data_IF_453272794245
#
_entry.id   IF_453272794245
#
_cell.length_a   1.000
_cell.length_b   1.000
_cell.length_c   1.000
_cell.angle_alpha   90.00
_cell.angle_beta   90.00
_cell.angle_gamma   90.00
#
_symmetry.space_group_name_H-M   'P 1'
#
loop_
_entity.id
_entity.type
_entity.pdbx_description
1 polymer ?
#
# COMPACT_ATOMS: atom_id res chain seq x y z
N UNK A 1 -6.96 16.45 4.70
CA UNK A 1 -6.41 15.49 4.70
C UNK A 1 -5.31 14.56 5.05
N UNK A 2 -5.10 13.45 5.30
CA UNK A 2 -3.43 13.10 5.82
C UNK A 2 -2.80 12.37 4.75
N UNK A 3 -1.48 12.05 4.36
CA UNK A 3 -0.71 11.19 3.41
C UNK A 3 -0.79 9.97 4.41
N UNK A 4 -0.43 8.87 3.70
CA UNK A 4 -0.18 7.58 4.35
C UNK A 4 0.56 7.39 3.14
N UNK A 5 2.06 6.31 3.73
CA UNK A 5 2.80 5.46 3.35
C UNK A 5 2.31 4.26 3.32
N UNK A 6 2.35 3.26 2.02
CA UNK A 6 2.06 1.97 2.45
C UNK A 6 3.60 1.03 2.03
N UNK A 7 3.88 -0.07 2.58
CA UNK A 7 4.69 -0.81 2.25
C UNK A 7 4.37 -2.11 2.09
N UNK A 8 4.39 -2.74 1.21
CA UNK A 8 3.97 -3.95 0.82
C UNK A 8 4.76 -4.88 0.14
N UNK A 9 4.89 -6.30 0.05
CA UNK A 9 5.28 -7.17 -0.34
C UNK A 9 4.51 -8.11 -1.14
N UNK A 10 4.36 -9.36 -2.18
CA UNK A 10 3.57 -9.91 -2.64
C UNK A 10 4.39 -11.19 -3.69
N UNK A 11 3.75 -12.24 -3.32
CA UNK A 11 4.12 -13.43 -4.12
C UNK A 11 4.73 -12.72 -4.98
N UNK A 12 5.79 -13.70 -5.47
CA UNK A 12 7.17 -13.73 -6.56
C UNK A 12 8.22 -12.62 -6.36
N UNK A 13 8.35 -10.98 -5.54
CA UNK A 13 9.34 -10.81 -5.01
C UNK A 13 9.16 -10.65 -3.55
N UNK A 14 9.93 -11.81 -2.66
CA UNK A 14 9.49 -11.27 -1.21
C UNK A 14 11.19 -10.75 -1.19
N UNK A 15 11.83 -10.27 -2.13
CA UNK A 15 12.73 -9.48 -1.18
C UNK A 15 13.06 -8.19 -1.44
N UNK A 16 11.68 -7.65 -2.55
CA UNK A 16 11.33 -6.35 -2.88
C UNK A 16 9.85 -5.40 -2.23
N UNK A 17 10.80 -4.81 -1.45
CA UNK A 17 9.39 -3.92 -0.59
C UNK A 17 9.17 -2.92 -2.35
N UNK A 18 8.01 -2.92 -1.84
CA UNK A 18 6.90 -1.81 -2.95
C UNK A 18 6.32 -1.06 -2.27
N UNK A 19 5.96 0.21 -2.66
CA UNK A 19 5.11 1.65 -1.76
C UNK A 19 4.26 2.25 -2.64
N UNK A 20 2.74 2.22 -1.54
CA UNK A 20 2.04 2.90 -2.75
C UNK A 20 2.00 4.31 -1.53
N UNK A 21 1.48 5.69 -2.06
CA UNK A 21 1.09 6.18 -1.12
C UNK A 21 -0.53 6.86 -1.29
N UNK A 22 -1.00 6.73 -0.15
CA UNK A 22 -2.34 7.83 -0.40
C UNK A 22 -2.86 8.76 0.63
N UNK A 23 -3.67 9.49 0.18
CA UNK A 23 -4.41 10.31 0.60
C UNK A 23 -5.87 9.93 1.32
N UNK A 24 -6.24 9.83 2.40
CA UNK A 24 -7.50 9.68 3.34
C UNK A 24 -7.56 10.75 4.42
N UNK A 25 -9.05 10.86 4.96
CA UNK A 25 -9.39 10.95 5.77
C UNK A 25 -9.02 10.50 7.99
N UNK A 26 -8.50 9.13 7.23
CA UNK A 26 -8.00 8.87 8.65
C UNK A 26 -7.99 7.45 7.98
N UNK A 27 -6.68 6.47 8.71
CA UNK A 27 -5.88 5.70 8.73
C UNK A 27 -7.10 4.17 7.78
N UNK A 28 -8.49 4.32 8.66
CA UNK A 28 -9.14 3.05 8.22
C UNK A 28 -9.32 3.48 6.62
N UNK A 29 -9.38 4.54 6.41
CA UNK A 29 -10.30 4.49 4.77
C UNK A 29 -8.23 4.59 4.26
N UNK A 30 -7.97 5.16 4.35
CA UNK A 30 -6.20 4.28 3.71
C UNK A 30 -6.03 3.26 3.65
N UNK A 31 -6.04 2.47 4.45
CA UNK A 31 -6.16 1.07 4.27
C UNK A 31 -7.15 0.44 3.25
N UNK A 32 -8.26 0.95 3.56
CA UNK A 32 -9.11 0.12 2.28
C UNK A 32 -9.10 0.42 1.22
N UNK A 33 -8.57 1.76 0.66
CA UNK A 33 -8.18 2.08 -0.56
C UNK A 33 -6.49 1.44 -0.97
N UNK A 34 -5.83 1.75 -0.18
CA UNK A 34 -4.42 0.67 -0.41
C UNK A 34 -4.90 -0.26 -1.33
N UNK A 35 -5.14 -1.03 -0.32
CA UNK A 35 -5.92 -2.73 -0.78
C UNK A 35 -6.31 -2.77 -1.74
N UNK A 36 -7.60 -2.17 -1.77
CA UNK A 36 -7.95 -2.25 -3.44
C UNK A 36 -7.66 -2.19 -4.40
N UNK A 37 -6.33 -0.81 -3.97
CA UNK A 37 -5.35 -0.25 -5.16
C UNK A 37 -4.42 -1.33 -5.33
N UNK A 38 -3.80 -1.58 -4.25
CA UNK A 38 -2.75 -2.80 -4.49
C UNK A 38 -3.00 -3.75 -5.02
N UNK A 39 -4.21 -4.85 -4.99
CA UNK A 39 -4.88 -5.95 -5.15
C UNK A 39 -5.07 -5.79 -7.12
N UNK A 40 -5.69 -4.71 -7.42
CA UNK A 40 -5.91 -4.27 -9.12
C UNK A 40 -5.10 -4.13 -9.66
N UNK A 41 -3.52 -3.42 -8.98
CA UNK A 41 -2.28 -3.33 -9.63
C UNK A 41 -1.98 -4.67 -9.77
N UNK A 42 -1.60 -5.67 -9.01
CA UNK A 42 -1.49 -7.00 -9.17
C UNK A 42 -2.11 -7.55 -9.55
N UNK A 43 -3.24 -7.68 -9.80
CA UNK A 43 -4.06 -8.81 -10.83
C UNK A 43 -3.59 -8.14 -12.68
N UNK A 44 -3.63 -6.53 -12.82
CA UNK A 44 -3.59 -6.21 -14.18
C UNK A 44 -2.09 -6.06 -14.75
N UNK A 45 -0.65 -6.22 -12.98
CA UNK A 45 0.81 -6.56 -13.71
C UNK A 45 0.24 -7.79 -14.28
N UNK A 46 0.28 -8.92 -13.01
CA UNK A 46 0.73 -10.33 -13.48
C UNK A 46 -0.46 -11.31 -14.65
N UNK A 47 -1.75 -10.78 -14.64
CA UNK A 47 -3.14 -11.41 -15.25
C UNK A 47 -3.69 -12.18 -14.20
N UNK A 48 -3.14 -12.88 -13.00
CA UNK A 48 -3.55 -13.39 -12.15
C UNK A 48 -3.46 -12.64 -10.90
N UNK A 49 -4.44 -13.53 -9.66
CA UNK A 49 -4.94 -13.06 -8.44
C UNK A 49 -3.38 -13.03 -8.06
N UNK A 50 -2.82 -12.33 -7.26
CA UNK A 50 -1.57 -12.15 -6.27
C UNK A 50 -1.68 -11.95 -4.69
N UNK A 51 -1.41 -12.95 -3.74
CA UNK A 51 -1.15 -12.60 -2.71
C UNK A 51 -0.27 -11.54 -1.91
N UNK A 52 -0.62 -10.41 -1.47
CA UNK A 52 0.62 -9.48 -1.08
C UNK A 52 0.05 -9.29 0.43
N UNK A 53 1.19 -8.96 0.88
CA UNK A 53 0.89 -8.38 2.74
C UNK A 53 1.25 -6.77 3.01
N UNK A 54 0.73 -6.16 3.87
CA UNK A 54 1.12 -5.15 4.14
C UNK A 54 2.15 -5.55 5.34
N UNK A 55 3.28 -4.53 4.74
CA UNK A 55 4.81 -4.67 5.82
C UNK A 55 4.68 -3.72 6.54
N UNK A 56 4.60 -2.60 6.34
CA UNK A 56 4.23 -1.21 7.25
C UNK A 56 3.47 -0.10 6.83
N UNK A 57 2.67 0.82 7.28
CA UNK A 57 1.76 1.44 7.08
C UNK A 57 2.00 2.97 8.14
N UNK A 58 2.04 3.92 7.37
CA UNK A 58 2.76 5.01 8.47
C UNK A 58 1.73 6.11 7.86
N UNK A 59 0.98 6.99 8.87
CA UNK A 59 0.74 8.61 7.99
C UNK A 59 2.43 9.54 8.25
N UNK A 60 2.08 9.78 7.02
CA UNK A 60 3.16 10.93 6.83
C UNK A 60 2.98 12.41 7.40
N UNK A 61 2.92 12.16 9.10
CA UNK A 61 2.99 13.61 9.58
C UNK A 61 4.37 14.90 8.38
N UNK A 62 3.56 15.86 8.68
CA UNK A 62 4.58 17.12 8.16
C UNK A 62 5.39 17.06 9.23
N UNK A 63 6.92 17.53 9.01
CA UNK A 63 8.08 17.29 9.82
C UNK A 63 8.27 16.46 11.00
N UNK A 64 9.37 15.84 10.22
CA UNK A 64 10.27 15.49 11.04
C UNK A 64 11.67 16.29 10.94
N UNK A 65 11.55 17.73 11.35
CA UNK A 65 12.78 18.43 12.01
C UNK A 65 13.02 19.33 13.18
#
# INVERSE_FOLDING_TARGET
MKAYIIEYTYDGLPATRSFHFVDARNEKIARILAEEYILRLLQLRFKKQMAFEIVSFKELSEGAE
#
